data_IF_466158599311
#
_entry.id   IF_466158599311
#
_cell.length_a   1.000
_cell.length_b   1.000
_cell.length_c   1.000
_cell.angle_alpha   90.00
_cell.angle_beta   90.00
_cell.angle_gamma   90.00
#
_symmetry.space_group_name_H-M   'P 1'
#
loop_
_entity.id
_entity.type
_entity.pdbx_description
1 polymer ?
#
# COMPACT_ATOMS: atom_id res chain seq x y z
N UNK A 1 62.45 -21.95 -8.76
CA UNK A 1 61.74 -20.75 -8.14
C UNK A 1 62.54 -20.59 -6.64
N UNK A 2 62.02 -19.15 -6.79
CA UNK A 2 63.35 -18.39 -5.62
C UNK A 2 62.62 -18.49 -4.66
N UNK A 3 62.72 -18.62 -3.40
CA UNK A 3 61.93 -18.44 -2.32
C UNK A 3 61.76 -17.05 -1.77
N UNK A 4 61.60 -15.86 -2.83
CA UNK A 4 61.47 -14.73 -2.67
C UNK A 4 59.57 -15.11 -3.46
N UNK A 5 59.93 -15.42 -4.62
CA UNK A 5 58.35 -15.78 -5.27
C UNK A 5 57.27 -16.42 -4.57
N UNK A 6 58.19 -17.44 -3.62
CA UNK A 6 56.83 -17.83 -2.83
C UNK A 6 56.20 -17.31 -1.76
N UNK A 7 56.97 -16.14 -1.31
CA UNK A 7 56.45 -14.82 -0.09
C UNK A 7 55.71 -13.87 -1.00
N UNK A 8 56.17 -13.83 -2.26
CA UNK A 8 54.96 -12.78 -2.61
C UNK A 8 53.66 -13.41 -3.59
N UNK A 9 53.59 -14.45 -3.90
CA UNK A 9 52.53 -15.29 -3.93
C UNK A 9 51.62 -15.56 -2.51
N UNK A 10 52.10 -15.44 -1.84
CA UNK A 10 51.01 -15.94 0.02
C UNK A 10 50.86 -14.39 0.05
N UNK A 11 51.77 -13.63 -0.06
CA UNK A 11 51.34 -12.27 0.20
C UNK A 11 49.84 -11.54 -0.29
N UNK A 12 50.17 -11.48 -1.70
CA UNK A 12 49.00 -11.48 -3.04
C UNK A 12 47.63 -12.59 -2.51
N UNK A 13 47.60 -13.53 -1.94
CA UNK A 13 46.48 -14.50 -2.09
C UNK A 13 46.21 -14.24 -0.31
N UNK A 14 46.86 -13.63 0.48
CA UNK A 14 45.87 -13.36 2.04
C UNK A 14 45.43 -11.61 1.74
N UNK A 15 46.44 -10.85 0.49
CA UNK A 15 45.09 -9.80 0.42
C UNK A 15 44.45 -10.06 -0.42
N UNK A 16 44.44 -10.75 -1.45
CA UNK A 16 43.05 -11.37 -2.00
C UNK A 16 41.71 -11.45 -1.32
N UNK A 17 42.11 -12.11 -0.05
CA UNK A 17 41.26 -13.57 0.96
C UNK A 17 40.32 -12.18 1.88
N UNK A 18 41.35 -11.22 2.50
CA UNK A 18 41.06 -10.03 3.06
C UNK A 18 40.18 -9.28 2.42
N UNK A 19 40.09 -8.63 1.07
CA UNK A 19 39.59 -8.10 0.37
C UNK A 19 37.77 -8.73 0.22
N UNK A 20 37.95 -9.62 -0.15
CA UNK A 20 37.06 -10.55 -0.41
C UNK A 20 36.00 -10.26 0.66
N UNK A 21 36.70 -10.91 1.80
CA UNK A 21 36.13 -11.10 3.37
C UNK A 21 35.29 -9.94 3.77
N UNK A 22 36.43 -8.69 3.32
CA UNK A 22 35.30 -7.26 3.68
C UNK A 22 34.65 -6.74 2.92
N UNK A 23 34.17 -7.14 1.54
CA UNK A 23 33.29 -7.02 1.01
C UNK A 23 32.34 -7.97 0.83
N UNK A 24 32.46 -8.71 1.48
CA UNK A 24 31.40 -10.18 1.88
C UNK A 24 30.28 -9.14 2.87
N UNK A 25 31.41 -8.94 4.01
CA UNK A 25 31.00 -8.39 5.37
C UNK A 25 30.20 -6.77 4.93
N UNK A 26 30.36 -6.12 4.41
CA UNK A 26 30.04 -4.67 3.68
C UNK A 26 28.34 -5.27 2.73
N UNK A 27 28.36 -6.64 2.56
CA UNK A 27 27.07 -6.93 1.70
C UNK A 27 26.22 -7.41 2.72
N UNK A 28 27.00 -8.07 3.78
CA UNK A 28 25.63 -8.58 4.66
C UNK A 28 25.68 -7.51 5.99
N UNK A 29 26.12 -6.38 5.57
CA UNK A 29 25.46 -5.05 6.74
C UNK A 29 24.27 -4.54 5.67
N UNK A 30 24.70 -4.70 4.04
CA UNK A 30 23.25 -4.40 3.77
C UNK A 30 22.09 -4.23 4.88
N UNK A 31 21.36 -3.30 5.36
CA UNK A 31 20.37 -3.62 6.28
C UNK A 31 19.24 -3.85 5.73
N UNK A 32 18.84 -4.85 5.51
CA UNK A 32 17.68 -5.41 5.37
C UNK A 32 16.40 -4.36 5.85
N UNK A 33 16.16 -3.57 4.69
CA UNK A 33 15.67 -2.19 4.82
C UNK A 33 14.17 -3.16 5.29
N UNK A 34 13.83 -2.52 6.55
CA UNK A 34 12.29 -2.59 7.11
C UNK A 34 10.84 -2.87 5.87
N UNK A 35 10.40 -3.53 6.04
CA UNK A 35 9.26 -3.48 4.85
C UNK A 35 8.45 -2.23 5.33
N UNK A 36 7.98 -1.34 4.73
CA UNK A 36 7.01 -0.49 4.77
C UNK A 36 5.97 -0.49 5.24
N UNK A 37 5.69 -0.29 6.67
CA UNK A 37 4.15 -0.57 6.92
C UNK A 37 3.18 0.67 6.60
N UNK A 38 2.18 0.07 5.85
CA UNK A 38 0.83 0.80 5.56
C UNK A 38 0.05 0.33 6.42
N UNK A 39 -1.54 1.95 6.82
CA UNK A 39 -2.69 1.52 7.21
C UNK A 39 -3.37 1.58 5.96
N UNK A 40 -4.52 0.39 6.08
CA UNK A 40 -5.79 0.57 5.53
C UNK A 40 -6.85 1.01 6.02
N UNK A 41 -7.87 2.21 5.30
CA UNK A 41 -8.59 2.85 5.89
C UNK A 41 -9.56 2.81 4.83
N UNK A 42 -10.65 1.61 5.24
CA UNK A 42 -11.59 1.09 4.50
C UNK A 42 -12.96 1.33 4.88
N UNK A 43 -13.81 1.33 4.27
CA UNK A 43 -15.39 1.40 4.28
C UNK A 43 -15.83 0.09 4.74
N UNK A 44 -15.62 -0.97 3.70
CA UNK A 44 -16.31 -2.51 4.48
C UNK A 44 -15.24 -3.31 4.42
N UNK A 45 -14.98 -4.21 4.64
CA UNK A 45 -13.99 -5.24 4.20
C UNK A 45 -14.73 -6.31 3.58
N UNK A 46 -15.13 -7.06 2.64
CA UNK A 46 -15.91 -8.19 2.52
C UNK A 46 -15.57 -8.83 0.94
N UNK A 47 -15.71 -9.88 1.08
CA UNK A 47 -15.27 -10.78 -0.27
C UNK A 47 -15.54 -10.07 -1.72
N UNK A 48 -14.44 -9.95 -2.58
CA UNK A 48 -14.05 -9.35 -3.86
C UNK A 48 -15.02 -7.59 -3.86
N UNK A 49 -14.63 -7.57 -2.58
CA UNK A 49 -14.64 -5.53 -2.24
C UNK A 49 -13.31 -5.15 -2.49
N UNK A 50 -13.25 -3.87 -2.91
CA UNK A 50 -12.00 -3.42 -3.31
C UNK A 50 -11.06 -3.73 -2.24
N UNK A 51 -11.00 -3.39 -0.73
CA UNK A 51 -10.62 -3.43 0.10
C UNK A 51 -9.86 -5.19 -0.30
N UNK A 52 -10.55 -6.40 -0.62
CA UNK A 52 -10.03 -7.44 -0.07
C UNK A 52 -9.00 -7.36 -1.32
N UNK A 53 -9.35 -6.77 -2.74
CA UNK A 53 -8.56 -7.00 -3.41
C UNK A 53 -7.56 -6.23 -3.63
N UNK A 54 -7.10 -5.07 -3.11
CA UNK A 54 -6.10 -4.36 -2.76
C UNK A 54 -5.33 -4.53 -1.34
N UNK A 55 -5.75 -4.97 -0.32
CA UNK A 55 -5.48 -5.80 0.88
C UNK A 55 -4.80 -6.85 0.73
N UNK A 56 -5.55 -7.90 0.19
CA UNK A 56 -5.56 -8.79 0.36
C UNK A 56 -4.14 -9.38 -0.81
N UNK A 57 -4.13 -8.67 -1.71
CA UNK A 57 -2.42 -9.13 -2.46
C UNK A 57 -1.32 -8.56 -1.37
N UNK A 58 -1.32 -7.86 -0.37
CA UNK A 58 -0.58 -7.99 0.70
C UNK A 58 -0.54 -8.69 1.18
N UNK A 59 -1.05 -9.56 2.13
CA UNK A 59 -1.31 -10.38 2.51
C UNK A 59 -0.84 -11.46 2.41
N UNK A 60 -1.68 -12.48 1.42
CA UNK A 60 -1.78 -13.68 0.49
C UNK A 60 -0.88 -13.41 -1.22
N UNK A 61 -0.67 -12.54 -1.17
CA UNK A 61 0.45 -12.38 -2.82
C UNK A 61 -0.21 -11.42 -3.84
N UNK A 62 0.49 -11.61 -4.86
CA UNK A 62 -0.21 -10.81 -6.05
C UNK A 62 -1.62 -12.00 -6.76
N UNK A 63 -1.69 -13.08 -6.72
CA UNK A 63 -2.83 -13.83 -6.57
C UNK A 63 -4.20 -14.20 -5.56
N UNK A 64 -2.98 -13.70 -4.40
CA UNK A 64 -3.90 -14.01 -2.94
C UNK A 64 -4.49 -15.50 -2.72
N UNK A 65 -3.17 -16.10 -3.36
CA UNK A 65 -3.25 -17.94 -3.06
C UNK A 65 -2.08 -18.10 -2.53
N UNK A 66 -1.19 -17.24 -1.97
CA UNK A 66 0.03 -17.12 -1.08
C UNK A 66 1.06 -16.28 -2.44
N UNK A 67 2.72 -16.80 -1.75
CA UNK A 67 3.42 -16.39 -3.21
C UNK A 67 4.09 -14.98 -2.85
N UNK A 68 4.80 -14.33 -3.95
CA UNK A 68 5.26 -13.21 -3.65
C UNK A 68 4.33 -11.96 -3.42
N UNK A 69 4.37 -10.93 -3.08
CA UNK A 69 3.56 -9.93 -3.09
C UNK A 69 4.14 -8.27 -2.76
N UNK A 70 3.11 -7.39 -2.72
CA UNK A 70 4.05 -6.30 -2.84
C UNK A 70 4.78 -6.18 -1.56
N UNK A 71 5.87 -5.24 -1.52
CA UNK A 71 6.94 -5.44 -0.37
C UNK A 71 6.39 -3.84 0.57
N UNK A 72 5.50 -4.22 0.91
CA UNK A 72 4.47 -3.91 2.21
C UNK A 72 3.86 -4.65 3.64
N UNK A 73 3.71 -4.22 4.25
CA UNK A 73 2.94 -4.44 5.85
C UNK A 73 2.46 -3.62 5.96
N UNK A 74 0.39 -4.67 6.11
CA UNK A 74 -0.54 -4.18 6.79
C UNK A 74 -0.12 -4.41 7.95
N UNK A 75 -0.30 -3.13 8.81
CA UNK A 75 -0.13 -2.50 10.13
C UNK A 75 -0.92 -2.72 10.80
N UNK A 76 -1.79 -1.73 10.08
CA UNK A 76 -3.11 -1.47 11.20
C UNK A 76 -4.43 -1.55 9.96
N UNK A 77 -5.77 -1.36 10.40
CA UNK A 77 -6.93 -1.23 9.60
C UNK A 77 -7.83 -0.63 10.53
N UNK A 78 -8.66 0.54 9.99
CA UNK A 78 -9.74 0.93 10.33
C UNK A 78 -10.97 0.58 9.44
N UNK A 79 -12.07 0.25 9.96
CA UNK A 79 -13.19 -0.18 9.04
C UNK A 79 -14.27 0.59 9.68
N UNK A 80 -14.94 1.71 8.72
CA UNK A 80 -16.09 1.95 8.70
C UNK A 80 -16.69 1.51 9.20
N UNK A 81 -18.20 0.54 8.24
CA UNK A 81 -18.78 -0.05 8.80
C UNK A 81 -18.74 -1.63 8.59
N UNK A 82 -19.18 -2.51 9.31
CA UNK A 82 -19.02 -3.92 9.85
C UNK A 82 -20.60 -4.15 8.59
N UNK A 83 -20.52 -5.30 7.55
CA UNK A 83 -21.16 -6.17 7.19
C UNK A 83 -21.62 -7.32 7.29
N UNK A 84 -23.03 -7.96 7.26
CA UNK A 84 -22.36 -9.48 7.80
C UNK A 84 -21.73 -10.08 7.00
N UNK A 85 -21.25 -10.00 5.95
CA UNK A 85 -20.03 -10.92 5.30
C UNK A 85 -18.61 -10.32 5.65
N UNK A 86 -18.51 -9.70 7.05
CA UNK A 86 -17.29 -8.98 6.97
C UNK A 86 -16.05 -9.96 7.09
N UNK A 87 -15.16 -9.49 6.72
CA UNK A 87 -13.91 -10.29 6.78
C UNK A 87 -12.41 -9.48 7.50
N UNK A 88 -13.19 -8.47 8.12
CA UNK A 88 -11.64 -7.63 9.10
C UNK A 88 -11.30 -7.74 9.73
N UNK A 89 -12.69 -8.60 10.88
CA UNK A 89 -12.36 -9.26 11.99
C UNK A 89 -11.63 -10.74 11.91
N UNK A 90 -11.49 -11.05 11.04
CA UNK A 90 -11.30 -12.98 10.67
C UNK A 90 -9.89 -12.62 10.25
N UNK A 91 -9.49 -11.56 9.53
CA UNK A 91 -7.83 -10.90 8.99
C UNK A 91 -6.97 -10.57 10.07
N UNK A 92 -7.90 -9.72 11.19
CA UNK A 92 -7.42 -9.32 12.17
C UNK A 92 -6.81 -10.45 13.04
N UNK A 93 -7.60 -11.27 13.22
CA UNK A 93 -7.53 -12.28 14.43
C UNK A 93 -6.05 -13.54 13.19
N UNK A 94 -6.39 -13.52 11.96
CA UNK A 94 -5.44 -14.59 11.00
C UNK A 94 -4.04 -13.89 10.86
N UNK A 95 -4.17 -12.97 10.63
CA UNK A 95 -2.93 -11.82 10.63
C UNK A 95 -1.99 -10.97 11.68
N UNK A 96 -2.67 -10.59 13.24
CA UNK A 96 -2.40 -10.23 14.52
C UNK A 96 -2.42 -8.51 13.84
N UNK A 97 -3.12 -8.21 13.10
CA UNK A 97 -3.54 -6.91 12.23
C UNK A 97 -4.49 -6.14 12.97
N UNK A 98 -4.04 -5.19 13.75
CA UNK A 98 -5.41 -4.04 14.56
C UNK A 98 -6.43 -3.38 13.79
N UNK A 99 -7.45 -3.81 14.61
CA UNK A 99 -8.33 -3.00 14.00
C UNK A 99 -8.69 -1.76 14.71
N UNK A 100 -8.44 -0.62 14.67
CA UNK A 100 -9.09 0.87 15.65
C UNK A 100 -10.03 1.45 15.46
N UNK A 101 -10.68 2.28 16.37
CA UNK A 101 -11.82 2.75 16.28
C UNK A 101 -11.83 4.22 15.36
N UNK A 102 -10.33 4.91 15.22
CA UNK A 102 -10.69 6.00 14.50
C UNK A 102 -9.16 5.81 13.45
N UNK A 103 -9.50 6.74 13.03
CA UNK A 103 -8.65 6.64 11.29
C UNK A 103 -7.37 7.24 11.96
N UNK A 104 -7.08 8.42 13.08
CA UNK A 104 -6.05 8.94 14.02
C UNK A 104 -5.09 7.74 14.36
N UNK A 105 -6.02 6.49 14.92
CA UNK A 105 -5.57 5.24 15.92
C UNK A 105 -4.77 4.37 15.16
N UNK A 106 -5.56 4.46 14.20
CA UNK A 106 -4.78 3.09 12.91
C UNK A 106 -3.50 4.10 12.32
N UNK A 107 -3.20 5.52 11.98
CA UNK A 107 -2.03 6.30 11.12
C UNK A 107 -1.00 5.96 12.35
N UNK A 108 -1.47 6.15 13.71
CA UNK A 108 -0.62 5.80 14.93
C UNK A 108 0.05 4.84 15.42
N UNK A 109 -0.78 3.62 14.85
CA UNK A 109 -0.39 2.24 15.30
C UNK A 109 -1.12 2.46 17.43
N UNK A 110 -2.12 3.29 17.50
CA UNK A 110 -2.25 4.01 19.17
C UNK A 110 -1.64 4.64 20.08
N UNK A 111 -0.19 5.00 19.17
CA UNK A 111 0.82 5.79 19.76
C UNK A 111 0.85 7.24 19.62
N UNK A 112 1.65 7.83 20.07
CA UNK A 112 1.70 9.34 20.31
C UNK A 112 1.98 10.32 18.82
N UNK A 113 2.81 9.20 18.24
CA UNK A 113 3.17 9.90 16.49
C UNK A 113 2.72 8.69 15.00
N UNK A 114 2.19 8.88 13.93
CA UNK A 114 2.53 8.45 13.01
C UNK A 114 3.41 7.48 12.86
N UNK A 115 3.10 6.03 13.16
CA UNK A 115 3.87 5.17 13.28
C UNK A 115 3.71 3.89 11.62
N UNK A 116 3.15 4.55 10.89
CA UNK A 116 3.03 3.89 9.65
C UNK A 116 3.96 4.79 7.85
N UNK A 117 3.93 4.26 7.28
CA UNK A 117 4.71 4.85 6.26
C UNK A 117 4.51 5.05 4.86
N UNK A 118 2.75 4.92 5.43
CA UNK A 118 1.96 5.12 3.74
C UNK A 118 0.64 4.75 4.42
N UNK A 119 -0.47 4.88 3.59
CA UNK A 119 -2.01 4.62 3.75
C UNK A 119 -2.68 4.34 2.69
N UNK A 120 -3.69 3.10 2.36
CA UNK A 120 -4.04 3.19 1.59
C UNK A 120 -5.49 3.21 2.01
N UNK A 121 -6.29 4.16 1.43
CA UNK A 121 -7.64 5.31 1.75
C UNK A 121 -8.76 4.30 0.99
N UNK A 122 -9.41 3.45 1.15
CA UNK A 122 -10.23 2.64 0.33
C UNK A 122 -11.69 3.15 0.38
N UNK A 123 -11.84 4.04 -0.10
CA UNK A 123 -13.72 4.53 0.35
C UNK A 123 -14.22 3.92 -0.65
N UNK A 124 -15.14 2.56 -1.09
CA UNK A 124 -16.02 2.34 -1.72
C UNK A 124 -16.47 0.82 -1.20
N UNK A 125 -17.92 0.64 -1.92
CA UNK A 125 -18.74 -0.29 -1.43
C UNK A 125 -19.51 0.72 0.31
N UNK A 126 -20.62 -0.02 0.71
CA UNK A 126 -20.82 0.14 1.67
C UNK A 126 -22.25 1.03 2.40
N UNK A 127 -22.91 0.95 3.02
CA UNK A 127 -24.17 1.70 2.92
C UNK A 127 -24.38 3.17 3.46
N UNK A 128 -24.34 3.82 2.30
CA UNK A 128 -24.29 5.41 2.19
C UNK A 128 -24.88 6.01 1.74
N UNK A 129 -25.22 7.43 2.00
CA UNK A 129 -26.56 7.73 1.33
C UNK A 129 -26.29 8.15 -0.13
N UNK A 130 -27.31 8.61 -0.97
CA UNK A 130 -27.22 8.90 -2.69
C UNK A 130 -27.62 10.16 -2.87
N UNK A 131 -26.74 11.21 -3.72
CA UNK A 131 -27.63 12.50 -4.02
C UNK A 131 -28.41 12.29 -4.90
N UNK A 132 -29.16 13.37 -5.45
CA UNK A 132 -30.42 13.84 -5.85
C UNK A 132 -29.95 13.32 -7.23
N UNK A 133 -28.97 12.79 -7.61
CA UNK A 133 -28.84 12.23 -9.24
C UNK A 133 -28.38 10.59 -9.58
N UNK A 134 -28.39 10.45 -7.84
CA UNK A 134 -28.60 8.81 -7.57
C UNK A 134 -26.86 8.21 -7.74
N UNK A 135 -25.98 8.91 -7.28
CA UNK A 135 -24.40 8.90 -6.79
C UNK A 135 -24.10 8.38 -4.99
N UNK A 136 -24.28 7.47 -5.24
CA UNK A 136 -23.25 6.89 -3.54
C UNK A 136 -22.46 8.43 -3.06
N UNK A 137 -22.75 8.28 -2.15
CA UNK A 137 -21.18 9.62 -1.59
C UNK A 137 -21.06 8.57 -0.22
N UNK A 138 -19.70 7.63 -1.41
CA UNK A 138 -19.11 7.38 -0.22
C UNK A 138 -18.19 8.42 0.41
N UNK A 139 -17.20 7.91 1.96
CA UNK A 139 -16.52 8.97 2.52
C UNK A 139 -15.27 9.46 1.86
N UNK A 140 -14.81 9.00 0.89
CA UNK A 140 -13.58 9.16 0.54
C UNK A 140 -13.05 10.97 1.43
N UNK A 141 -13.62 11.61 0.74
CA UNK A 141 -13.68 13.44 1.55
C UNK A 141 -13.24 13.20 3.18
N UNK A 142 -14.39 12.66 3.39
CA UNK A 142 -13.96 12.35 5.27
C UNK A 142 -12.94 11.66 5.61
N UNK A 143 -12.40 10.43 4.77
CA UNK A 143 -11.48 10.14 5.29
C UNK A 143 -10.36 10.77 5.04
N UNK A 144 -9.50 11.37 3.76
CA UNK A 144 -8.76 12.26 3.57
C UNK A 144 -8.83 13.28 4.29
N UNK A 145 -9.61 14.03 4.87
CA UNK A 145 -10.00 15.21 6.24
C UNK A 145 -9.20 14.31 7.59
N UNK A 146 -9.59 13.19 7.55
CA UNK A 146 -9.43 12.54 9.08
C UNK A 146 -7.96 12.52 8.78
N UNK A 147 -7.38 11.90 7.67
CA UNK A 147 -5.78 11.55 7.57
C UNK A 147 -5.01 12.71 7.43
N UNK A 148 -5.40 13.73 6.96
CA UNK A 148 -4.40 15.17 7.33
C UNK A 148 -4.75 15.74 8.10
N UNK A 149 -5.75 15.98 9.17
CA UNK A 149 -5.70 16.23 10.05
C UNK A 149 -4.58 15.71 11.63
N UNK A 150 -4.83 13.94 10.90
CA UNK A 150 -3.97 13.03 11.93
C UNK A 150 -2.38 14.03 11.15
N UNK A 151 -1.91 13.98 10.42
CA UNK A 151 -0.71 14.33 9.89
C UNK A 151 0.12 15.75 10.37
N UNK A 152 -0.84 16.36 10.05
CA UNK A 152 -1.00 17.97 10.62
C UNK A 152 -0.89 18.00 12.45
N UNK A 153 -1.48 17.17 12.95
CA UNK A 153 -1.58 17.05 14.45
C UNK A 153 -0.54 16.30 14.74
N UNK A 154 0.40 15.42 14.53
CA UNK A 154 2.01 14.70 14.91
C UNK A 154 2.75 15.46 14.09
N UNK A 155 2.62 16.08 13.41
CA UNK A 155 3.74 17.03 12.48
C UNK A 155 4.48 15.49 11.50
N UNK A 156 4.21 14.93 11.20
CA UNK A 156 4.68 13.41 10.34
C UNK A 156 3.62 13.24 8.88
N UNK A 157 4.17 13.64 7.69
CA UNK A 157 3.25 13.39 6.80
C UNK A 157 3.67 11.82 5.44
N UNK A 158 3.09 10.91 5.51
CA UNK A 158 3.28 9.63 5.06
C UNK A 158 2.84 10.01 3.44
N UNK A 159 3.01 9.05 2.33
CA UNK A 159 2.37 9.04 1.28
C UNK A 159 0.94 8.27 1.08
N UNK A 160 0.34 8.93 0.61
CA UNK A 160 -1.56 8.33 0.73
C UNK A 160 -1.97 8.00 -0.90
N UNK A 161 -2.35 6.22 -0.94
CA UNK A 161 -3.20 6.28 -1.79
C UNK A 161 -4.29 5.92 -1.75
N UNK A 162 -5.49 6.86 -2.66
CA UNK A 162 -7.05 6.74 -2.43
C UNK A 162 -7.42 5.67 -3.73
N UNK A 163 -8.39 5.40 -3.16
CA UNK A 163 -8.90 3.96 -4.24
C UNK A 163 -9.65 4.90 -4.97
N UNK A 164 -9.87 4.72 -6.61
CA UNK A 164 -10.97 5.56 -7.81
C UNK A 164 -11.15 7.03 -7.65
N UNK A 165 -11.57 7.78 -7.85
CA UNK A 165 -11.62 9.03 -7.86
C UNK A 165 -11.53 9.46 -6.62
N UNK A 166 -11.60 10.72 -6.14
CA UNK A 166 -11.89 11.45 -5.00
C UNK A 166 -12.76 11.83 -4.59
N UNK A 167 -13.86 12.37 -5.32
CA UNK A 167 -15.18 12.15 -5.00
C UNK A 167 -16.47 12.78 -6.23
N UNK A 168 -17.28 12.66 -5.17
CA UNK A 168 -18.65 12.56 -6.67
C UNK A 168 -18.67 13.99 -6.70
N UNK A 169 -18.40 14.77 -6.42
CA UNK A 169 -18.82 16.80 -6.66
C UNK A 169 -16.89 17.41 -6.81
N UNK A 170 -17.01 17.92 -7.75
CA UNK A 170 -15.71 18.66 -8.30
C UNK A 170 -14.87 19.37 -7.18
N UNK A 171 -15.91 20.07 -6.34
CA UNK A 171 -15.28 20.94 -5.32
C UNK A 171 -14.49 19.91 -3.89
N UNK A 172 -14.71 18.59 -4.01
CA UNK A 172 -14.57 17.59 -2.72
C UNK A 172 -13.40 17.12 -3.31
N UNK A 173 -13.16 16.63 -4.80
CA UNK A 173 -11.81 16.37 -5.15
C UNK A 173 -10.64 17.68 -5.16
N UNK A 174 -10.78 19.22 -5.40
CA UNK A 174 -10.18 20.29 -5.67
C UNK A 174 -10.00 20.44 -4.21
N UNK A 175 -10.84 20.42 -3.21
CA UNK A 175 -10.37 20.54 -1.92
C UNK A 175 -9.09 19.29 -1.32
N UNK A 176 -9.25 18.23 -1.89
CA UNK A 176 -8.47 16.93 -1.08
C UNK A 176 -7.32 17.14 -2.04
N UNK A 177 -7.32 17.56 -3.12
CA UNK A 177 -5.68 18.19 -4.13
C UNK A 177 -4.96 19.47 -3.05
N UNK A 178 -5.97 20.32 -2.99
CA UNK A 178 -5.48 20.70 -2.63
C UNK A 178 -4.83 21.01 -1.31
N UNK A 179 -5.94 20.67 -0.30
CA UNK A 179 -4.78 20.41 1.10
C UNK A 179 -3.72 19.14 0.97
N UNK A 180 -3.83 18.60 -0.13
CA UNK A 180 -2.61 17.64 -0.24
C UNK A 180 -1.38 18.75 -0.50
N UNK A 181 -1.41 19.15 -1.49
CA UNK A 181 -0.72 20.06 -1.69
C UNK A 181 -0.30 21.42 -0.67
N UNK A 182 -1.35 21.35 0.31
CA UNK A 182 -0.84 22.31 1.09
C UNK A 182 -0.01 21.40 2.74
N UNK A 183 -0.03 20.49 2.69
CA UNK A 183 0.69 19.39 3.96
C UNK A 183 1.76 18.49 2.86
N UNK A 184 1.91 19.34 1.46
CA UNK A 184 2.72 18.02 0.43
C UNK A 184 2.91 16.64 1.03
N UNK A 185 1.47 16.42 0.70
CA UNK A 185 1.12 14.72 0.81
C UNK A 185 1.37 14.15 -0.46
N UNK A 186 2.12 13.42 -0.74
CA UNK A 186 2.15 12.59 -1.72
C UNK A 186 0.76 11.68 -1.81
N UNK A 187 0.23 12.34 -2.49
CA UNK A 187 -1.10 12.16 -3.35
C UNK A 187 -1.37 11.46 -4.50
N UNK A 188 -1.43 10.19 -4.41
CA UNK A 188 -2.03 8.89 -5.99
C UNK A 188 -3.32 8.48 -5.81
N UNK A 189 -4.19 8.86 -6.55
CA UNK A 189 -5.66 8.64 -6.86
C UNK A 189 -5.70 7.84 -8.10
N UNK A 190 -6.26 6.92 -8.23
CA UNK A 190 -6.74 5.88 -9.01
C UNK A 190 -7.04 4.58 -8.63
N UNK A 191 -7.35 3.61 -9.91
CA UNK A 191 -8.35 2.37 -9.67
C UNK A 191 -7.78 1.64 -9.20
N UNK A 192 -8.46 0.86 -8.89
CA UNK A 192 -7.65 -0.83 -8.41
C UNK A 192 -7.72 -1.92 -10.14
N UNK A 193 -8.80 -1.54 -11.17
CA UNK A 193 -8.69 -2.13 -12.12
C UNK A 193 -7.36 -2.54 -12.30
N UNK A 194 -6.41 -1.56 -12.55
CA UNK A 194 -4.63 -2.04 -12.94
C UNK A 194 -4.01 -2.82 -12.08
N UNK A 195 -4.74 -3.58 -10.96
CA UNK A 195 -3.98 -4.18 -10.38
C UNK A 195 -5.05 -5.87 -9.96
N UNK A 196 -6.49 -5.66 -10.37
CA UNK A 196 -7.56 -6.62 -10.50
C UNK A 196 -6.96 -7.95 -11.53
N UNK A 197 -7.72 -8.83 -11.38
CA UNK A 197 -7.65 -9.85 -12.19
C UNK A 197 -7.90 -9.83 -13.88
N UNK A 198 -7.12 -10.09 -15.09
CA UNK A 198 -7.55 -9.64 -16.43
C UNK A 198 -8.52 -11.20 -16.46
N UNK A 199 -9.49 -11.13 -17.19
CA UNK A 199 -10.62 -11.95 -18.02
C UNK A 199 -9.80 -11.68 -19.29
N UNK A 200 -10.59 -12.85 -20.10
CA UNK A 200 -10.19 -13.64 -20.68
C UNK A 200 -10.17 -12.85 -22.45
N UNK A 201 -8.95 -12.23 -23.12
CA UNK A 201 -7.67 -12.85 -23.34
C UNK A 201 -6.83 -12.37 -22.19
N UNK A 202 -6.39 -12.76 -21.84
CA UNK A 202 -5.27 -12.73 -20.82
C UNK A 202 -4.11 -12.37 -21.08
N UNK A 203 -3.61 -12.23 -22.11
CA UNK A 203 -2.49 -11.53 -22.76
C UNK A 203 -2.46 -10.99 -24.57
N UNK A 204 -2.70 -9.80 -24.72
CA UNK A 204 -2.29 -9.53 -26.08
C UNK A 204 -0.40 -9.58 -26.48
N UNK A 205 -0.66 -10.45 -27.77
CA UNK A 205 0.54 -10.29 -28.18
C UNK A 205 1.24 -8.79 -27.62
N UNK A 206 2.76 -8.33 -27.93
CA UNK A 206 3.21 -7.54 -27.75
C UNK A 206 2.87 -7.27 -29.59
N UNK A 207 2.61 -6.01 -29.39
CA UNK A 207 2.74 -5.32 -31.10
C UNK A 207 1.45 -5.48 -31.96
N UNK A 208 0.45 -6.30 -31.08
CA UNK A 208 -0.60 -7.09 -32.17
C UNK A 208 -1.29 -6.02 -32.34
N UNK A 209 -1.74 -5.57 -34.03
CA UNK A 209 -2.76 -4.35 -34.17
C UNK A 209 -3.94 -4.21 -33.61
N UNK A 210 -4.55 -3.27 -33.23
CA UNK A 210 -5.84 -3.67 -32.87
C UNK A 210 -6.67 -2.69 -33.73
N UNK A 211 -8.01 -3.49 -34.07
CA UNK A 211 -8.74 -2.60 -35.06
C UNK A 211 -9.90 -1.98 -33.65
N UNK A 212 -10.28 -2.10 -33.01
CA UNK A 212 -11.08 -1.64 -32.08
C UNK A 212 -11.09 -2.38 -30.92
N UNK A 213 -11.46 -1.01 -29.35
CA UNK A 213 -11.86 -1.56 -28.14
C UNK A 213 -13.09 -0.76 -27.85
N UNK A 214 -13.36 -1.91 -27.04
CA UNK A 214 -15.02 -1.46 -26.35
C UNK A 214 -14.78 -1.70 -24.88
N UNK A 215 -15.27 -0.61 -23.87
CA UNK A 215 -14.99 -0.20 -22.67
C UNK A 215 -16.63 -0.08 -22.25
N UNK A 216 -17.03 -1.32 -21.83
CA UNK A 216 -18.16 -1.31 -20.79
C UNK A 216 -18.57 -1.16 -19.34
N UNK A 217 -18.76 -0.39 -18.61
CA UNK A 217 -18.43 0.06 -17.58
C UNK A 217 -20.27 0.29 -17.03
#
# INVERSE_FOLDING_TARGET
MTEQTRRQLLTTAAAATATLASTALLQATARQADVPKVAGIVTIYRPFSHADVILGKILAGWEQQGGPGPQLKLASLYVDQFVTDDMARDISRRYGIPIFSTIEQALTLGGSSIGVDGVLSIGEHGDYPFSDIGQQLYPRRRFFREISAAFEKHGRVVPVFNDKHLGPAWADGLWMYQEAQRLKIPLLAGSSLPVGYRLQPEILPMNCQLEAAVGIG
#
